data_IF_687415778874
#
_entry.id   IF_687415778874
#
_cell.length_a   1.000
_cell.length_b   1.000
_cell.length_c   1.000
_cell.angle_alpha   90.00
_cell.angle_beta   90.00
_cell.angle_gamma   90.00
#
_symmetry.space_group_name_H-M   'P 1'
#
loop_
_entity.id
_entity.type
_entity.pdbx_description
1 polymer ?
#
# COMPACT_ATOMS: atom_id res chain seq x y z
N UNK A 1 22.91 -2.15 -23.47
CA UNK A 1 23.36 -2.00 -22.50
C UNK A 1 23.89 -0.48 -21.91
N UNK A 2 23.81 -0.49 -20.03
CA UNK A 2 24.32 1.00 -19.79
C UNK A 2 25.69 0.93 -19.36
N UNK A 3 26.19 1.70 -20.27
CA UNK A 3 28.03 2.03 -19.93
C UNK A 3 28.08 2.48 -18.31
N UNK A 4 28.94 1.90 -18.05
CA UNK A 4 29.13 1.99 -16.15
C UNK A 4 30.25 3.45 -16.05
N UNK A 5 29.64 4.48 -15.84
CA UNK A 5 30.55 6.25 -15.48
C UNK A 5 31.29 5.87 -14.21
N UNK A 6 33.16 5.87 -14.46
CA UNK A 6 33.68 5.67 -13.45
C UNK A 6 33.60 6.81 -12.51
N UNK A 7 32.85 7.66 -12.36
CA UNK A 7 32.48 8.43 -11.38
C UNK A 7 31.65 7.79 -10.04
N UNK A 8 31.47 8.10 -8.40
CA UNK A 8 31.02 7.81 -7.90
C UNK A 8 30.33 8.95 -7.87
N UNK A 9 29.03 8.85 -8.72
CA UNK A 9 27.63 9.55 -8.49
C UNK A 9 26.71 8.72 -7.52
N UNK A 10 26.00 9.04 -6.40
CA UNK A 10 25.01 8.86 -5.60
C UNK A 10 24.05 8.08 -6.65
N UNK A 11 23.71 7.34 -6.31
CA UNK A 11 22.75 6.01 -7.16
C UNK A 11 21.44 6.43 -6.59
N UNK A 12 20.80 5.33 -7.01
CA UNK A 12 19.06 5.62 -6.59
C UNK A 12 18.86 6.22 -4.98
N UNK A 13 18.02 7.16 -4.97
CA UNK A 13 17.86 7.83 -3.51
C UNK A 13 16.14 7.73 -3.26
N UNK A 14 15.70 7.81 -2.62
CA UNK A 14 14.46 7.55 -2.01
C UNK A 14 13.87 8.94 -0.86
N UNK A 15 12.63 9.36 -0.30
CA UNK A 15 12.16 10.10 1.05
C UNK A 15 12.07 11.30 0.22
N UNK A 16 12.03 11.71 -1.34
CA UNK A 16 11.75 12.82 -2.08
C UNK A 16 9.64 12.77 -2.07
N UNK A 17 8.99 13.89 -2.13
CA UNK A 17 7.52 13.75 -2.22
C UNK A 17 6.39 12.33 -2.72
N UNK A 18 6.18 11.71 -2.09
CA UNK A 18 5.13 10.85 -2.31
C UNK A 18 4.45 11.07 -3.68
N UNK A 19 4.01 11.91 -3.94
CA UNK A 19 3.21 12.42 -5.52
C UNK A 19 4.41 11.19 -6.53
N UNK A 20 5.51 11.76 -6.76
CA UNK A 20 5.98 10.86 -7.68
C UNK A 20 6.32 9.50 -8.29
N UNK A 21 6.22 9.55 -9.20
CA UNK A 21 5.68 8.30 -9.90
C UNK A 21 6.94 7.30 -9.13
N UNK A 22 7.50 7.33 -9.39
CA UNK A 22 9.16 6.73 -8.47
C UNK A 22 9.37 6.53 -7.56
N UNK A 23 8.70 7.14 -6.57
CA UNK A 23 8.58 6.86 -4.95
C UNK A 23 6.98 6.24 -4.44
N UNK A 24 6.47 5.72 -5.92
CA UNK A 24 4.99 5.11 -5.54
C UNK A 24 5.36 3.19 -5.02
N UNK A 25 5.08 2.63 -4.13
CA UNK A 25 4.69 1.41 -3.62
C UNK A 25 4.00 0.40 -4.33
N UNK A 26 4.34 -0.75 -4.73
CA UNK A 26 3.32 -2.10 -4.43
C UNK A 26 2.26 -2.54 -3.42
N UNK A 27 1.60 -2.73 -3.71
CA UNK A 27 0.25 -3.58 -2.62
C UNK A 27 0.06 -4.55 -3.72
N UNK A 28 -0.13 -5.74 -3.15
CA UNK A 28 -0.57 -6.97 -3.69
C UNK A 28 -1.01 -8.09 -2.05
N UNK A 29 -1.83 -8.09 -2.20
CA UNK A 29 -2.96 -9.39 -1.15
C UNK A 29 -3.51 -10.51 -1.54
N UNK A 30 -3.76 -11.26 -0.57
CA UNK A 30 -3.85 -12.66 -0.71
C UNK A 30 -4.93 -13.07 0.56
N UNK A 31 -6.21 -14.13 0.41
CA UNK A 31 -6.28 -14.37 1.34
C UNK A 31 -8.00 -14.40 0.99
N UNK A 32 -8.71 -15.11 2.29
CA UNK A 32 -10.57 -15.17 1.98
C UNK A 32 -11.45 -14.17 2.34
N UNK A 33 -10.22 -13.11 2.73
CA UNK A 33 -11.27 -11.50 2.95
C UNK A 33 -10.90 -10.85 1.87
N UNK A 34 -10.19 -11.06 0.34
CA UNK A 34 -9.53 -10.47 -0.42
C UNK A 34 -10.47 -11.00 -1.54
N UNK A 35 -10.85 -10.35 -2.77
CA UNK A 35 -11.32 -10.87 -4.01
C UNK A 35 -10.48 -11.28 -5.08
N UNK A 36 -10.26 -12.17 -5.68
CA UNK A 36 -9.60 -13.04 -6.53
C UNK A 36 -9.55 -12.47 -7.67
N UNK A 37 -8.08 -12.27 -8.14
CA UNK A 37 -7.84 -11.44 -9.52
C UNK A 37 -8.24 -9.96 -9.96
N UNK A 38 -8.82 -9.14 -8.57
CA UNK A 38 -9.37 -7.87 -8.41
C UNK A 38 -8.44 -7.11 -8.67
N UNK A 39 -8.29 -5.89 -9.50
CA UNK A 39 -7.60 -4.43 -9.18
C UNK A 39 -7.86 -3.77 -8.56
N UNK A 40 -7.38 -3.26 -7.76
CA UNK A 40 -8.02 -1.58 -7.00
C UNK A 40 -7.08 -0.62 -7.25
N UNK A 41 -7.97 0.77 -7.27
CA UNK A 41 -6.87 2.20 -7.18
C UNK A 41 -6.13 2.00 -6.41
N UNK A 42 -4.61 3.10 -6.53
CA UNK A 42 -4.13 3.58 -5.86
C UNK A 42 -4.82 4.28 -4.73
N UNK A 43 -3.89 3.95 -3.30
CA UNK A 43 -4.79 4.49 -2.31
C UNK A 43 -3.41 4.52 -1.11
N UNK A 44 -3.54 5.55 -0.26
CA UNK A 44 -2.11 5.85 0.78
C UNK A 44 -2.38 4.53 2.08
N UNK A 45 -0.86 4.36 1.91
CA UNK A 45 -0.52 3.19 2.96
C UNK A 45 -1.11 3.81 4.35
N UNK A 46 -1.25 4.72 5.03
CA UNK A 46 -2.01 4.99 6.24
C UNK A 46 -3.57 4.11 6.24
N UNK A 47 -3.64 3.49 5.25
CA UNK A 47 -5.11 2.92 5.37
C UNK A 47 -5.01 1.25 5.82
N UNK A 48 -3.94 0.62 5.43
CA UNK A 48 -3.29 -0.29 5.80
C UNK A 48 -3.81 -0.83 7.11
N UNK A 49 -3.47 -0.02 7.98
CA UNK A 49 -3.74 -0.69 9.46
C UNK A 49 -5.41 -0.98 9.86
N UNK A 50 -6.31 0.16 9.53
CA UNK A 50 -7.63 -0.59 9.53
C UNK A 50 -7.93 -1.82 9.27
N UNK A 51 -7.26 -1.70 7.64
CA UNK A 51 -7.72 -3.21 7.14
C UNK A 51 -7.14 -4.25 7.71
N UNK A 52 -5.86 -4.36 8.20
CA UNK A 52 -5.35 -5.37 8.60
C UNK A 52 -6.54 -5.82 10.61
N UNK A 53 -6.65 -4.24 11.10
CA UNK A 53 -7.53 -4.76 12.79
C UNK A 53 -8.89 -5.32 11.57
N UNK A 54 -9.55 -4.68 10.99
CA UNK A 54 -10.59 -5.51 10.18
C UNK A 54 -10.54 -7.07 9.93
N UNK A 55 -9.18 -7.69 9.45
CA UNK A 55 -9.30 -9.10 9.28
C UNK A 55 -9.02 -9.56 10.32
N UNK A 56 -8.60 -8.81 11.60
CA UNK A 56 -8.28 -9.37 12.81
C UNK A 56 -9.30 -9.25 13.74
N UNK A 57 -10.10 -8.92 13.57
CA UNK A 57 -11.61 -8.47 14.24
C UNK A 57 -11.39 -7.46 15.40
N UNK A 58 -10.05 -6.80 15.24
CA UNK A 58 -10.00 -5.87 16.70
C UNK A 58 -10.50 -4.61 16.57
N UNK A 59 -10.81 -4.26 17.70
CA UNK A 59 -10.76 -2.67 17.82
C UNK A 59 -9.15 -1.54 17.52
N UNK A 60 -9.48 -0.95 16.32
CA UNK A 60 -7.87 0.01 15.77
C UNK A 60 -7.83 0.88 16.93
N UNK A 61 -6.69 0.92 17.01
CA UNK A 61 -6.13 2.47 17.86
C UNK A 61 -6.24 3.92 17.08
N UNK A 62 -6.78 4.63 17.43
CA UNK A 62 -6.90 6.11 16.86
C UNK A 62 -5.68 6.44 15.61
N UNK A 63 -6.13 6.37 14.75
CA UNK A 63 -5.07 6.55 13.59
C UNK A 63 -5.66 7.69 12.52
N UNK A 64 -4.83 7.75 11.55
CA UNK A 64 -5.07 8.78 10.43
C UNK A 64 -6.03 8.05 9.26
N UNK A 65 -5.73 6.81 9.23
CA UNK A 65 -6.86 6.13 7.69
C UNK A 65 -8.13 6.55 8.23
N UNK A 66 -8.96 6.16 7.03
CA UNK A 66 -10.33 6.32 6.82
C UNK A 66 -11.11 5.20 7.18
N UNK A 67 -11.86 5.46 8.42
CA UNK A 67 -12.60 4.15 9.22
C UNK A 67 -13.66 3.00 8.07
N UNK A 68 -13.97 3.81 6.86
CA UNK A 68 -14.51 2.92 5.99
C UNK A 68 -13.95 2.33 5.04
N UNK A 69 -12.75 2.58 4.93
CA UNK A 69 -11.53 2.26 3.81
C UNK A 69 -11.68 0.61 3.52
N UNK A 70 -11.87 -0.02 4.80
CA UNK A 70 -11.79 -1.77 4.83
C UNK A 70 -12.43 -2.07 3.88
N UNK A 71 -14.14 -1.26 4.36
CA UNK A 71 -15.13 -2.50 2.97
C UNK A 71 -14.98 -2.16 1.60
N UNK A 72 -14.05 -1.17 1.49
CA UNK A 72 -13.91 -1.01 0.01
C UNK A 72 -12.86 -2.04 -1.32
N UNK A 73 -12.20 -2.42 -0.02
CA UNK A 73 -10.89 -3.60 -0.11
C UNK A 73 -11.09 -5.03 -0.02
N UNK A 74 -11.69 -4.84 0.90
CA UNK A 74 -12.11 -6.54 1.73
C UNK A 74 -13.61 -7.16 1.28
N UNK A 75 -13.34 -8.61 1.14
CA UNK A 75 -14.64 -9.17 0.78
C UNK A 75 -16.08 -8.69 1.89
N UNK A 76 -17.52 -8.09 1.85
CA UNK A 76 -18.03 -8.11 2.93
C UNK A 76 -18.69 -9.47 3.64
N UNK A 77 -18.24 -9.05 4.09
CA UNK A 77 -18.60 -10.25 5.22
C UNK A 77 -19.89 -10.91 5.33
N UNK A 78 -19.90 -12.46 5.40
CA UNK A 78 -21.42 -12.52 5.10
C UNK A 78 -21.65 -12.78 6.72
#
# INVERSE_FOLDING_TARGET
ELKRSKRNECSGSHGYDNAFFSMRTIFISHGPQFERGRKVPSFENVEIYNVIASILKLKGAPNNGSASFPSTILLSSA
#
